data_IF_311788078227
#
_entry.id   IF_311788078227
#
_cell.length_a   1.000
_cell.length_b   1.000
_cell.length_c   1.000
_cell.angle_alpha   90.00
_cell.angle_beta   90.00
_cell.angle_gamma   90.00
#
_symmetry.space_group_name_H-M   'P 1'
#
loop_
_entity.id
_entity.type
_entity.pdbx_description
1 polymer ?
#
# COMPACT_ATOMS: atom_id res chain seq x y z
N UNK A 1 -13.57 -0.02 -17.03
CA UNK A 1 -12.85 0.12 -15.68
C UNK A 1 -11.46 0.15 -15.68
N UNK A 2 -10.95 0.61 -15.42
CA UNK A 2 -9.00 0.37 -15.21
C UNK A 2 -8.70 -0.01 -13.34
N UNK A 3 -7.74 -0.95 -13.93
CA UNK A 3 -6.99 -1.75 -12.73
C UNK A 3 -6.95 -0.29 -11.56
N UNK A 4 -6.44 1.08 -11.76
CA UNK A 4 -6.29 1.98 -10.87
C UNK A 4 -7.46 2.25 -10.15
N UNK A 5 -8.65 2.45 -10.86
CA UNK A 5 -10.60 2.31 -10.60
C UNK A 5 -10.69 1.39 -9.73
N UNK A 6 -10.82 0.04 -9.75
CA UNK A 6 -10.55 -0.99 -9.22
C UNK A 6 -9.51 -0.98 -7.87
N UNK A 7 -8.67 -0.41 -7.62
CA UNK A 7 -7.73 -0.35 -6.66
C UNK A 7 -8.24 1.24 -5.84
N UNK A 8 -9.12 1.93 -6.30
CA UNK A 8 -9.96 3.11 -5.39
C UNK A 8 -9.95 2.69 -3.55
N UNK A 9 -11.20 1.86 -3.32
CA UNK A 9 -11.26 1.71 -2.27
C UNK A 9 -11.39 -0.07 -2.09
N UNK A 10 -10.26 -0.57 -1.11
CA UNK A 10 -10.34 -2.70 -1.14
C UNK A 10 -10.10 -2.77 0.37
N UNK A 11 -10.65 -3.62 0.59
CA UNK A 11 -11.09 -4.55 2.02
C UNK A 11 -10.25 -5.57 1.75
N UNK A 12 -9.50 -6.01 2.81
CA UNK A 12 -8.81 -7.32 2.96
C UNK A 12 -9.44 -7.62 4.06
N UNK A 13 -10.24 -8.92 4.45
CA UNK A 13 -10.78 -9.18 5.34
C UNK A 13 -9.84 -10.32 5.47
N UNK A 14 -9.69 -10.61 6.82
CA UNK A 14 -8.42 -11.83 7.91
C UNK A 14 -7.42 -10.89 7.26
N UNK A 15 -6.59 -9.63 7.25
CA UNK A 15 -5.49 -8.96 6.81
C UNK A 15 -5.14 -9.58 7.99
N UNK A 16 -4.72 -9.85 9.04
CA UNK A 16 -3.66 -10.25 9.87
C UNK A 16 -2.97 -11.81 9.66
N UNK A 17 -4.42 -12.96 9.20
CA UNK A 17 -3.47 -14.10 8.80
C UNK A 17 -2.80 -14.17 7.61
N UNK A 18 -2.18 -15.26 7.54
CA UNK A 18 -0.92 -15.37 6.56
C UNK A 18 -0.97 -15.39 5.05
N UNK A 19 -2.37 -15.47 4.35
CA UNK A 19 -3.00 -15.33 2.73
C UNK A 19 -3.37 -13.47 3.01
N UNK A 20 -4.03 -12.97 4.09
CA UNK A 20 -4.13 -11.58 4.03
C UNK A 20 -3.19 -10.25 4.64
N UNK A 21 -2.37 -10.78 4.81
CA UNK A 21 -0.87 -9.79 5.19
C UNK A 21 -0.20 -9.99 3.47
N UNK A 22 0.14 -11.39 3.29
CA UNK A 22 0.44 -11.29 1.45
C UNK A 22 -0.39 -10.16 1.01
N UNK A 23 -1.47 -10.75 0.96
CA UNK A 23 -2.84 -9.90 -0.31
C UNK A 23 -2.67 -8.55 0.06
N UNK A 24 -2.39 -7.92 1.00
CA UNK A 24 -2.72 -6.74 1.97
C UNK A 24 -0.92 -6.01 1.43
N UNK A 25 0.12 -6.81 1.92
CA UNK A 25 1.17 -6.47 0.74
C UNK A 25 1.91 -5.68 -0.70
N UNK A 26 0.80 -6.90 -1.17
CA UNK A 26 0.79 -6.92 -2.70
C UNK A 26 0.00 -5.55 -3.30
N UNK A 27 -1.40 -5.20 -2.48
CA UNK A 27 -2.01 -4.33 -2.90
C UNK A 27 -1.39 -2.73 -2.30
N UNK A 28 -0.66 -2.90 -1.28
CA UNK A 28 -0.03 -1.61 -1.04
C UNK A 28 0.60 -1.48 -1.73
N UNK A 29 1.81 -2.07 -2.17
CA UNK A 29 2.83 -1.56 -3.18
C UNK A 29 2.07 -1.39 -4.47
N UNK A 30 0.68 -2.14 -5.11
CA UNK A 30 0.57 -1.65 -6.17
C UNK A 30 -0.25 -0.30 -6.39
N UNK A 31 -1.11 -0.09 -5.06
CA UNK A 31 -1.45 1.25 -4.86
C UNK A 31 -0.30 2.53 -4.80
N UNK A 32 0.55 2.14 -4.23
CA UNK A 32 1.56 2.93 -4.07
C UNK A 32 2.41 3.38 -5.60
N UNK A 33 2.56 2.76 -6.23
CA UNK A 33 2.95 2.57 -7.36
C UNK A 33 2.39 3.35 -8.28
N UNK A 34 1.17 2.95 -8.22
CA UNK A 34 -0.21 3.28 -9.50
C UNK A 34 -0.25 5.55 -8.57
N UNK A 35 -0.19 5.36 -7.52
CA UNK A 35 -0.11 6.61 -7.22
C UNK A 35 0.82 7.56 -7.37
N UNK A 36 2.16 7.28 -7.16
CA UNK A 36 3.02 7.83 -7.77
C UNK A 36 3.52 8.04 -9.15
N UNK A 37 2.98 6.85 -9.82
CA UNK A 37 3.07 7.19 -11.79
C UNK A 37 1.92 8.52 -11.80
N UNK A 38 2.01 8.41 -13.55
CA UNK A 38 0.99 9.53 -14.14
C UNK A 38 -0.37 9.05 -14.06
N UNK A 39 -0.79 7.82 -13.85
CA UNK A 39 -2.40 7.33 -14.16
C UNK A 39 -3.39 7.63 -12.70
N UNK A 40 -2.12 8.24 -11.04
CA UNK A 40 -2.83 8.02 -9.87
C UNK A 40 -2.60 9.75 -9.48
N UNK A 41 -1.83 10.70 -9.94
CA UNK A 41 -1.86 11.79 -9.17
C UNK A 41 -2.99 12.40 -8.23
N UNK A 42 -3.98 12.29 -9.35
CA UNK A 42 -5.09 12.81 -8.77
C UNK A 42 -6.63 11.28 -8.00
N UNK A 43 -6.10 10.24 -8.20
CA UNK A 43 -6.83 9.16 -8.04
C UNK A 43 -6.64 8.86 -5.73
N UNK A 44 -7.45 8.33 -5.41
CA UNK A 44 -7.98 8.55 -3.48
C UNK A 44 -7.80 6.93 -3.81
N UNK A 45 -6.79 6.39 -3.65
CA UNK A 45 -6.51 5.04 -2.94
C UNK A 45 -6.75 4.53 -1.05
N UNK A 46 -7.70 3.93 -0.87
CA UNK A 46 -7.19 3.33 0.44
C UNK A 46 -7.41 2.14 0.40
N UNK A 47 -7.28 1.09 1.42
CA UNK A 47 -6.91 0.26 1.45
C UNK A 47 -7.32 -0.02 3.06
N UNK A 48 -8.27 -0.87 3.38
CA UNK A 48 -8.80 -1.24 4.44
C UNK A 48 -8.56 -2.47 5.05
N UNK A 49 -7.50 -2.53 6.02
CA UNK A 49 -7.01 -3.64 6.31
C UNK A 49 -8.35 -4.65 7.69
N UNK A 50 -9.09 -5.49 7.38
CA UNK A 50 -9.69 -5.81 8.52
C UNK A 50 -9.47 -7.18 9.24
N UNK A 51 -9.47 -7.33 10.37
CA UNK A 51 -9.55 -8.66 10.92
C UNK A 51 -10.14 -8.20 12.15
N UNK A 52 -10.04 -9.61 13.16
CA UNK A 52 -10.88 -9.53 14.19
C UNK A 52 -10.51 -9.21 15.55
N UNK A 53 -8.62 -9.58 15.71
CA UNK A 53 -7.57 -8.80 16.64
C UNK A 53 -7.29 -7.83 16.12
N UNK A 54 -6.53 -6.99 16.71
CA UNK A 54 -6.19 -5.75 17.05
C UNK A 54 -4.56 -5.65 16.93
N UNK A 55 -4.43 -6.51 17.78
CA UNK A 55 -2.56 -7.14 17.70
C UNK A 55 -2.02 -8.07 16.65
N UNK A 56 -2.86 -8.43 15.92
CA UNK A 56 -2.30 -9.23 14.66
C UNK A 56 -2.62 -8.15 13.38
N UNK A 57 -3.22 -6.78 13.72
CA UNK A 57 -3.12 -5.42 12.76
C UNK A 57 -1.96 -4.59 13.13
N UNK A 58 -1.84 -4.79 14.52
CA UNK A 58 -0.17 -3.83 14.40
C UNK A 58 1.31 -4.56 13.84
N UNK A 59 1.00 -5.98 14.61
CA UNK A 59 2.06 -6.79 13.67
C UNK A 59 2.06 -6.68 11.96
N UNK A 60 0.67 -6.34 11.40
CA UNK A 60 0.27 -6.37 10.26
C UNK A 60 1.32 -4.87 9.17
N UNK A 61 0.98 -3.97 10.22
CA UNK A 61 1.72 -3.00 9.61
C UNK A 61 3.24 -2.80 9.76
N UNK A 62 3.68 -3.16 10.86
CA UNK A 62 5.07 -3.89 10.62
C UNK A 62 5.93 -4.89 9.81
N UNK A 63 4.86 -5.86 9.57
CA UNK A 63 5.24 -6.51 8.50
C UNK A 63 5.20 -6.22 6.88
N UNK A 64 3.84 -5.10 6.93
CA UNK A 64 3.78 -4.37 5.09
C UNK A 64 5.56 -3.37 5.42
N UNK A 65 5.79 -2.87 6.42
CA UNK A 65 6.91 -1.91 6.71
C UNK A 65 7.97 -2.58 5.90
N UNK A 66 8.41 -3.33 6.62
CA UNK A 66 9.75 -4.37 6.57
C UNK A 66 9.61 -5.21 5.02
N UNK A 67 8.49 -5.46 4.83
CA UNK A 67 8.78 -6.13 2.64
C UNK A 67 8.36 -5.03 2.19
N UNK A 68 7.82 -3.53 2.62
CA UNK A 68 8.04 -2.45 1.52
C UNK A 68 9.27 -2.13 1.56
N UNK A 69 10.00 -2.13 2.52
CA UNK A 69 11.19 -1.94 2.21
C UNK A 69 12.44 -2.52 1.75
N UNK A 70 12.31 -3.91 2.08
CA UNK A 70 12.91 -4.60 0.78
C UNK A 70 12.71 -4.82 -0.57
N UNK A 71 11.24 -4.66 -0.95
CA UNK A 71 10.88 -4.51 -2.26
C UNK A 71 11.67 -3.64 -2.94
N UNK A 72 11.41 -2.28 -2.08
CA UNK A 72 12.02 -0.93 -2.53
C UNK A 72 13.20 -0.98 -2.50
N UNK A 73 14.18 -1.22 -1.71
CA UNK A 73 16.03 -1.62 -2.17
C UNK A 73 16.14 -2.89 -3.55
N UNK A 74 15.43 -3.49 -3.38
CA UNK A 74 15.19 -4.25 -4.79
C UNK A 74 14.95 -3.81 -5.85
N UNK A 75 14.25 -2.75 -5.60
CA UNK A 75 13.61 -1.76 -7.05
C UNK A 75 13.97 -0.36 -7.41
N UNK A 76 15.06 0.00 -6.57
CA UNK A 76 15.52 1.34 -6.22
C UNK A 76 15.66 2.03 -7.77
N UNK A 77 15.85 1.82 -8.82
CA UNK A 77 16.23 1.84 -9.95
C UNK A 77 14.76 2.07 -10.80
N UNK A 78 13.84 1.59 -10.54
CA UNK A 78 12.67 1.59 -10.75
C UNK A 78 11.91 2.94 -10.53
N UNK A 79 11.85 2.67 -8.87
CA UNK A 79 11.62 3.64 -8.32
C UNK A 79 11.99 5.32 -8.57
N UNK A 80 13.69 5.43 -9.06
CA UNK A 80 13.92 6.41 -8.89
C UNK A 80 13.75 7.12 -10.54
N UNK A 81 12.92 5.81 -11.68
CA UNK A 81 12.37 7.11 -12.49
C UNK A 81 10.85 7.18 -12.58
N UNK A 82 9.91 5.97 -11.29
CA UNK A 82 8.56 6.66 -11.03
C UNK A 82 8.54 8.02 -10.38
N UNK A 83 9.86 8.59 -9.35
CA UNK A 83 10.00 9.77 -8.86
C UNK A 83 10.57 10.92 -9.45
N UNK A 84 10.73 10.72 -10.91
CA UNK A 84 11.61 11.42 -11.52
C UNK A 84 10.82 13.34 -11.84
N UNK A 85 9.95 13.24 -11.12
CA UNK A 85 9.10 14.93 -11.06
C UNK A 85 9.25 15.21 -9.83
N UNK A 86 10.04 14.16 -9.01
CA UNK A 86 10.36 14.79 -7.17
C UNK A 86 11.87 15.25 -7.10
N UNK A 87 12.28 16.45 -7.56
CA UNK A 87 13.40 17.40 -7.22
C UNK A 87 14.00 17.08 -5.73
N UNK A 88 13.05 17.29 -4.71
CA UNK A 88 13.35 16.95 -3.45
C UNK A 88 14.03 15.62 -2.77
N UNK A 89 13.98 14.18 -3.88
CA UNK A 89 14.15 13.04 -3.33
C UNK A 89 15.61 12.75 -4.59
N UNK A 90 16.36 12.85 -3.66
CA UNK A 90 17.88 12.63 -4.61
C UNK A 90 18.71 11.96 -4.28
N UNK A 91 18.57 11.03 -3.27
CA UNK A 91 19.18 9.76 -2.13
C UNK A 91 18.42 8.90 -2.71
N UNK A 92 19.02 7.31 -3.07
CA UNK A 92 17.92 6.20 -2.43
C UNK A 92 17.71 5.87 -1.87
N UNK A 93 17.94 6.16 -0.37
CA UNK A 93 17.33 6.00 0.93
C UNK A 93 16.07 7.23 0.80
N UNK A 94 16.40 8.16 -0.05
CA UNK A 94 15.02 9.00 0.81
C UNK A 94 14.10 8.61 -0.28
N UNK A 95 14.44 7.83 -1.09
CA UNK A 95 13.00 7.10 -2.25
C UNK A 95 12.76 6.10 -1.88
N UNK A 96 13.26 4.89 -1.00
CA UNK A 96 12.92 4.11 -0.60
C UNK A 96 12.50 4.04 0.60
N UNK A 97 12.57 5.51 1.76
CA UNK A 97 11.68 5.93 2.78
C UNK A 97 10.00 6.34 2.23
N UNK A 98 10.40 7.35 1.32
CA UNK A 98 8.84 7.74 0.79
C UNK A 98 8.09 7.08 0.33
N UNK A 99 8.84 5.99 -0.63
CA UNK A 99 7.78 4.88 -0.88
C UNK A 99 7.51 3.61 0.15
N UNK A 100 8.18 3.68 1.16
CA UNK A 100 7.21 2.72 2.09
C UNK A 100 6.37 3.44 3.29
N UNK A 101 6.60 4.57 3.03
CA UNK A 101 5.52 5.93 3.69
C UNK A 101 4.45 5.88 2.71
N UNK A 102 4.72 5.72 1.40
CA UNK A 102 3.43 5.48 0.29
C UNK A 102 2.61 4.45 0.48
N UNK A 103 2.99 3.39 0.79
CA UNK A 103 2.59 1.91 1.05
C UNK A 103 1.71 1.66 2.37
N UNK A 104 2.07 2.41 3.26
CA UNK A 104 1.65 2.83 4.37
C UNK A 104 0.44 4.08 4.91
N UNK A 105 0.86 5.00 4.01
CA UNK A 105 -0.31 6.05 4.30
C UNK A 105 -1.68 5.72 4.02
N UNK A 106 -1.62 4.89 3.30
CA UNK A 106 -3.29 4.49 2.98
C UNK A 106 -3.78 3.61 3.24
N UNK A 107 -3.13 2.58 4.62
CA UNK A 107 -3.89 1.74 5.70
C UNK A 107 -4.61 2.11 6.41
N UNK A 108 -5.71 2.06 6.14
CA UNK A 108 -6.87 2.21 7.41
C UNK A 108 -7.24 0.34 8.22
N UNK A 109 -6.69 0.07 9.26
CA UNK A 109 -6.95 -0.66 10.04
C UNK A 109 -8.45 -0.48 10.65
N UNK A 110 -8.95 -1.34 10.64
CA UNK A 110 -10.37 -2.22 11.51
C UNK A 110 -10.30 -3.53 12.16
N UNK A 111 -12.04 -3.11 12.99
CA UNK A 111 -11.64 -4.72 13.74
C UNK A 111 -13.56 -4.73 13.32
N UNK A 112 -14.27 -3.44 12.38
CA UNK A 112 -15.31 -3.45 12.20
C UNK A 112 -15.68 -4.22 10.83
N UNK A 113 -16.23 -5.07 10.41
CA UNK A 113 -16.69 -5.47 9.14
C UNK A 113 -17.22 -4.54 8.19
N UNK A 114 -18.04 -3.48 8.95
CA UNK A 114 -18.48 -2.12 7.89
C UNK A 114 -17.84 -1.30 7.34
N UNK A 115 -16.39 -1.79 7.40
CA UNK A 115 -15.44 -0.64 6.23
C UNK A 115 -15.20 -1.62 5.23
N UNK A 116 -15.97 -2.91 4.76
CA UNK A 116 -16.04 -3.34 3.91
C UNK A 116 -16.96 -3.25 2.75
N UNK A 117 -18.35 -2.05 3.24
CA UNK A 117 -19.49 -2.25 2.33
C UNK A 117 -19.33 -1.38 1.43
N UNK A 118 -18.61 -0.26 1.01
CA UNK A 118 -18.25 0.74 -0.15
C UNK A 118 -17.11 -0.31 -0.65
N UNK A 119 -16.33 -0.96 -0.35
CA UNK A 119 -15.22 -1.85 -1.16
C UNK A 119 -15.24 -1.75 -2.41
N UNK A 120 -14.53 -2.28 -3.04
CA UNK A 120 -14.27 -2.97 -4.93
C UNK A 120 -14.00 -3.98 -4.77
N UNK A 121 -14.17 -5.17 -5.35
CA UNK A 121 -13.67 -6.56 -5.72
C UNK A 121 -12.43 -5.77 -6.89
N UNK A 122 -11.29 -6.60 -6.33
CA UNK A 122 -10.32 -6.80 -7.14
C UNK A 122 -9.46 -8.18 -7.50
#
# INVERSE_FOLDING_TARGET
>A
MGLSERLENVTVIGAGGKMGSGIALLLAVEMAKRRIGPEGKDRKFRLNLMDTRDDALDDLVEYIRSQATKIAEKSAVELRRLYADREDLVENGEIIAEFVTECTRRIRLSTDLSVAKDSRMV
#
